data_IF_352186830210
#
_entry.id   IF_352186830210
#
_cell.length_a   1.000
_cell.length_b   1.000
_cell.length_c   1.000
_cell.angle_alpha   90.00
_cell.angle_beta   90.00
_cell.angle_gamma   90.00
#
_symmetry.space_group_name_H-M   'P 1'
#
loop_
_entity.id
_entity.type
_entity.pdbx_description
1 polymer ?
#
# COMPACT_ATOMS: atom_id res chain seq x y z
N UNK A 1 10.96 -9.12 8.72
CA UNK A 1 9.74 -9.19 8.63
C UNK A 1 9.15 -8.59 10.28
N UNK A 2 7.94 -7.67 10.49
CA UNK A 2 7.10 -8.04 11.48
C UNK A 2 6.10 -7.66 10.93
N UNK A 3 4.94 -8.29 12.03
CA UNK A 3 3.76 -8.72 11.69
C UNK A 3 2.37 -7.52 12.55
N UNK A 4 1.55 -7.63 12.57
CA UNK A 4 0.11 -6.89 13.45
C UNK A 4 -0.93 -7.97 13.15
N UNK A 5 -1.73 -8.32 14.17
CA UNK A 5 -2.91 -8.56 13.86
C UNK A 5 -4.05 -7.63 14.15
N UNK A 6 -5.41 -7.51 13.45
CA UNK A 6 -6.18 -6.66 13.41
C UNK A 6 -7.56 -7.72 13.16
N UNK A 7 -8.83 -7.15 13.53
CA UNK A 7 -9.71 -7.80 13.55
C UNK A 7 -10.32 -8.18 11.78
N UNK A 8 -9.78 -7.46 11.03
CA UNK A 8 -9.84 -7.91 9.54
C UNK A 8 -8.89 -8.91 8.88
N UNK A 9 -7.40 -9.03 10.43
CA UNK A 9 -6.57 -10.40 9.66
C UNK A 9 -5.13 -9.92 9.85
N UNK A 10 -3.93 -10.66 9.36
CA UNK A 10 -2.89 -10.67 9.87
C UNK A 10 -1.71 -9.51 8.74
N UNK A 11 -1.20 -8.68 9.08
CA UNK A 11 -0.81 -7.34 8.06
C UNK A 11 0.71 -7.93 8.71
N UNK A 12 1.71 -7.29 7.46
CA UNK A 12 2.96 -7.85 7.56
C UNK A 12 3.71 -6.08 7.00
N UNK A 13 5.07 -6.13 7.62
CA UNK A 13 5.89 -5.23 7.19
C UNK A 13 7.13 -6.09 7.33
N UNK A 14 7.44 -4.88 6.04
CA UNK A 14 9.18 -5.48 5.52
C UNK A 14 9.56 -6.97 5.51
N UNK A 15 8.32 -7.23 4.49
CA UNK A 15 8.74 -8.79 4.07
C UNK A 15 8.94 -8.52 2.79
N UNK A 16 8.95 -7.85 1.86
CA UNK A 16 9.28 -7.52 0.53
C UNK A 16 10.55 -6.54 0.51
N UNK A 17 11.53 -6.90 -0.23
CA UNK A 17 12.79 -5.84 -0.58
C UNK A 17 12.20 -5.20 -1.07
N UNK A 18 12.33 -3.75 -1.09
CA UNK A 18 11.98 -2.38 -1.42
C UNK A 18 13.21 -2.34 -2.88
N UNK A 19 13.57 -2.22 -3.63
CA UNK A 19 14.51 -1.48 -4.85
C UNK A 19 15.18 -0.25 -3.65
N UNK A 20 16.45 -0.40 -4.02
CA UNK A 20 16.96 0.89 -3.24
C UNK A 20 16.80 2.17 -3.95
N UNK A 21 17.11 2.38 -5.64
CA UNK A 21 16.38 3.55 -6.16
C UNK A 21 15.26 3.35 -6.14
N UNK A 22 14.30 3.22 -5.29
CA UNK A 22 12.65 3.48 -4.81
C UNK A 22 12.73 4.56 -3.55
N UNK A 23 11.91 5.37 -3.74
CA UNK A 23 11.36 6.24 -2.76
C UNK A 23 10.40 5.53 -1.98
N UNK A 24 10.19 5.39 -0.72
CA UNK A 24 8.78 5.20 -0.15
C UNK A 24 8.73 6.57 0.50
N UNK A 25 6.81 7.04 0.47
CA UNK A 25 6.39 8.30 0.62
C UNK A 25 5.81 8.27 2.06
N UNK A 26 6.29 7.50 2.89
CA UNK A 26 6.00 6.73 4.28
C UNK A 26 6.70 5.70 4.51
N UNK A 27 7.73 5.85 5.81
CA UNK A 27 8.40 4.79 6.28
C UNK A 27 7.29 3.52 6.75
N UNK A 28 7.60 2.25 6.69
CA UNK A 28 7.17 1.03 6.95
C UNK A 28 6.74 0.59 8.48
N UNK A 29 6.11 0.78 9.09
CA UNK A 29 6.02 0.68 10.65
C UNK A 29 4.67 0.26 11.20
N UNK A 30 4.63 -0.04 12.14
CA UNK A 30 3.27 -1.14 13.25
C UNK A 30 3.67 -0.09 14.44
N UNK A 31 2.24 0.25 14.44
CA UNK A 31 2.85 1.65 15.94
C UNK A 31 1.39 1.54 16.85
N UNK A 32 1.52 1.18 17.97
CA UNK A 32 0.28 0.91 18.76
C UNK A 32 0.11 2.34 19.68
N UNK A 33 -1.08 2.42 19.80
CA UNK A 33 -1.23 4.21 20.10
C UNK A 33 -2.18 3.91 21.34
N UNK A 34 -3.10 2.89 21.69
CA UNK A 34 -3.30 2.15 22.55
C UNK A 34 -4.05 1.07 22.38
N UNK A 35 -4.34 0.00 23.23
CA UNK A 35 -5.20 -0.94 23.22
C UNK A 35 -6.01 -1.40 22.35
N UNK A 36 -7.06 -0.26 21.86
CA UNK A 36 -8.12 -0.36 20.77
C UNK A 36 -6.81 0.52 19.47
N UNK A 37 -6.53 1.10 19.65
CA UNK A 37 -5.57 1.69 18.40
C UNK A 37 -4.47 1.66 17.83
N UNK A 38 -4.21 1.16 16.60
CA UNK A 38 -3.41 0.32 16.23
C UNK A 38 -3.15 0.90 14.57
N UNK A 39 -2.06 1.78 14.54
CA UNK A 39 -1.92 2.16 12.86
C UNK A 39 -0.67 1.27 12.24
N UNK A 40 -1.11 1.05 11.26
CA UNK A 40 0.24 -0.28 9.85
C UNK A 40 0.19 0.77 9.00
N UNK A 41 1.58 0.44 8.45
CA UNK A 41 1.71 1.56 7.18
C UNK A 41 2.69 0.35 6.47
N UNK A 42 2.12 -0.30 5.66
CA UNK A 42 2.86 -1.13 4.93
C UNK A 42 2.38 -1.36 3.26
N UNK A 43 3.89 -2.30 2.88
CA UNK A 43 4.19 -2.45 1.26
C UNK A 43 4.32 -4.27 1.14
N UNK A 44 3.75 -5.04 2.36
CA UNK A 44 3.64 -5.65 1.77
C UNK A 44 2.35 -6.56 1.30
N UNK A 45 1.58 -5.81 1.22
CA UNK A 45 -0.62 -6.68 0.87
C UNK A 45 -0.94 -5.68 0.63
N UNK A 46 -2.11 -6.02 0.16
CA UNK A 46 -3.37 -5.55 -0.91
C UNK A 46 -3.87 -6.02 -0.25
N UNK A 47 -5.79 -5.09 0.31
CA UNK A 47 -7.09 -5.86 0.06
C UNK A 47 -7.62 -5.58 -0.71
N UNK A 48 -8.61 -6.90 -0.48
CA UNK A 48 -9.36 -6.52 -1.57
C UNK A 48 -10.86 -6.34 -0.80
N UNK A 49 -11.72 -5.50 -1.58
CA UNK A 49 -13.37 -5.59 -0.97
C UNK A 49 -14.11 -5.35 -1.81
N UNK A 50 -14.65 -6.92 -2.10
CA UNK A 50 -15.84 -7.40 -3.39
C UNK A 50 -14.79 -7.02 -4.24
N UNK A 51 -14.82 -6.28 -5.60
CA UNK A 51 -14.74 -5.52 -6.10
C UNK A 51 -13.51 -4.19 -6.57
N UNK A 52 -13.37 -4.30 -5.58
CA UNK A 52 -12.41 -2.83 -5.42
C UNK A 52 -11.00 -3.44 -4.44
N UNK A 53 -9.68 -3.36 -5.19
CA UNK A 53 -8.66 -3.30 -4.49
C UNK A 53 -8.52 -2.04 -4.28
N UNK A 54 -7.81 -2.28 -2.92
CA UNK A 54 -6.78 -1.03 -2.13
C UNK A 54 -5.45 -1.31 -2.02
N UNK A 55 -3.81 -1.01 -2.65
CA UNK A 55 -3.02 -1.59 -2.37
C UNK A 55 -1.99 -0.48 -2.58
N UNK A 56 -0.47 -0.82 -2.19
CA UNK A 56 0.37 -0.06 -2.25
C UNK A 56 0.72 0.45 -3.71
N UNK A 57 1.30 1.65 -4.15
CA UNK A 57 1.43 2.52 -5.55
C UNK A 57 2.48 2.56 -5.94
N UNK A 58 3.02 1.84 -7.12
CA UNK A 58 3.99 2.83 -7.34
C UNK A 58 4.27 3.61 -8.70
N UNK A 59 4.55 4.82 -8.36
CA UNK A 59 4.49 6.14 -9.64
C UNK A 59 5.74 6.69 -9.86
N UNK A 60 6.23 6.34 -11.71
CA UNK A 60 7.37 6.87 -11.69
C UNK A 60 6.69 7.54 -12.46
N UNK A 61 7.66 8.95 -12.38
CA UNK A 61 7.47 10.18 -12.36
C UNK A 61 8.05 10.53 -13.98
N UNK A 62 7.07 10.78 -15.17
CA UNK A 62 7.32 10.76 -16.39
C UNK A 62 8.51 11.55 -16.78
N UNK A 63 8.23 13.28 -16.26
CA UNK A 63 9.56 13.98 -16.54
C UNK A 63 11.28 13.78 -15.85
N UNK A 64 10.95 12.38 -14.97
CA UNK A 64 11.97 12.37 -14.62
C UNK A 64 12.34 10.79 -13.89
N UNK A 65 12.35 9.64 -14.95
CA UNK A 65 12.13 8.57 -14.94
C UNK A 65 12.87 7.38 -13.92
N UNK A 66 14.04 8.07 -13.55
CA UNK A 66 14.62 7.60 -12.46
C UNK A 66 14.08 7.99 -10.90
N UNK A 67 13.16 8.54 -10.91
CA UNK A 67 12.42 9.26 -9.78
C UNK A 67 11.38 8.16 -9.58
N UNK A 68 11.37 6.74 -9.20
CA UNK A 68 10.19 6.14 -8.59
C UNK A 68 9.77 6.05 -7.18
N UNK A 69 8.47 6.86 -6.91
CA UNK A 69 8.19 6.55 -5.36
C UNK A 69 6.98 5.36 -5.37
N UNK A 70 6.87 4.55 -3.77
CA UNK A 70 6.17 3.97 -3.49
C UNK A 70 5.11 4.70 -2.60
N UNK A 71 3.94 4.80 -2.20
CA UNK A 71 2.83 5.27 -1.85
C UNK A 71 2.45 4.10 -0.96
N UNK A 72 2.55 3.43 0.70
CA UNK A 72 1.97 2.12 1.37
C UNK A 72 0.77 2.24 1.30
N UNK A 73 -0.23 1.18 1.74
CA UNK A 73 -1.42 1.34 2.40
C UNK A 73 -0.75 1.32 3.72
N UNK A 74 -1.76 2.00 4.02
CA UNK A 74 -2.24 2.73 5.17
C UNK A 74 -3.35 1.71 6.01
N UNK A 75 -2.95 1.46 7.30
CA UNK A 75 -4.31 0.81 7.71
C UNK A 75 -4.29 1.16 9.10
N UNK A 76 -5.44 1.52 9.91
CA UNK A 76 -5.53 2.70 11.32
C UNK A 76 -6.86 1.34 11.73
N UNK A 77 -6.84 0.52 12.82
CA UNK A 77 -7.52 0.46 13.95
C UNK A 77 -8.12 1.15 14.78
N UNK A 78 -9.26 1.34 14.76
CA UNK A 78 -9.86 2.39 15.98
C UNK A 78 -11.34 1.50 16.66
N UNK A 79 -10.86 1.03 17.81
CA UNK A 79 -12.11 0.82 18.88
C UNK A 79 -12.51 -0.62 17.85
N UNK A 80 -13.60 -0.38 16.87
CA UNK A 80 -14.64 -1.65 16.17
C UNK A 80 -14.40 -1.41 14.77
N UNK A 81 -13.75 -0.37 14.14
CA UNK A 81 -13.42 -0.21 13.30
C UNK A 81 -12.12 -0.30 12.15
N UNK A 82 -11.73 -0.18 10.88
CA UNK A 82 -10.49 -0.54 10.46
C UNK A 82 -10.76 0.67 9.19
N UNK A 83 -9.39 1.25 9.13
CA UNK A 83 -9.19 2.35 8.10
C UNK A 83 -8.36 1.86 7.33
N UNK A 84 -8.91 1.81 5.72
CA UNK A 84 -7.73 1.43 4.83
C UNK A 84 -7.62 2.27 4.27
N UNK A 85 -6.77 2.77 3.95
CA UNK A 85 -6.28 4.29 3.03
C UNK A 85 -5.09 3.83 2.03
N UNK A 86 -5.17 3.87 0.57
CA UNK A 86 -3.81 3.94 -0.46
C UNK A 86 -4.14 5.68 -1.21
N UNK A 87 -3.21 5.63 -2.13
CA UNK A 87 -2.59 6.80 -2.77
C UNK A 87 -4.10 7.56 -3.17
N UNK A 88 -5.20 6.67 -3.36
CA UNK A 88 -6.60 7.55 -4.16
C UNK A 88 -7.71 7.09 -3.19
N UNK A 89 -8.21 6.24 -2.28
CA UNK A 89 -9.35 5.83 -1.46
C UNK A 89 -9.23 5.80 -0.39
N UNK A 90 -9.74 6.03 0.64
CA UNK A 90 -10.09 5.48 1.83
C UNK A 90 -11.01 3.96 1.90
N UNK A 91 -10.92 3.25 2.46
CA UNK A 91 -11.98 2.62 3.23
C UNK A 91 -11.91 2.12 4.47
N UNK A 92 -13.50 1.98 4.65
CA UNK A 92 -13.89 1.67 6.13
C UNK A 92 -14.01 0.43 6.03
N UNK A 93 -13.94 -0.54 7.07
CA UNK A 93 -14.72 -2.08 7.42
C UNK A 93 -14.95 -1.94 8.68
N UNK A 94 -16.27 -1.99 8.89
CA UNK A 94 -17.03 -2.44 10.45
C UNK A 94 -17.38 -4.15 10.59
N UNK A 95 -17.66 -4.40 11.84
CA UNK A 95 -17.36 -5.75 12.43
C UNK A 95 -18.70 -6.51 11.75
N UNK A 96 -19.83 -5.97 11.17
CA UNK A 96 -20.64 -5.92 10.71
C UNK A 96 -20.39 -6.96 9.20
N UNK A 97 -19.45 -5.95 8.57
CA UNK A 97 -19.08 -6.07 6.67
C UNK A 97 -18.49 -7.70 6.60
N UNK A 98 -18.52 -7.92 5.41
CA UNK A 98 -17.77 -9.21 5.10
C UNK A 98 -16.14 -9.12 5.03
N UNK A 99 -15.69 -10.12 6.09
CA UNK A 99 -14.29 -10.11 6.00
C UNK A 99 -13.47 -9.39 4.24
N UNK A 100 -12.62 -8.50 3.97
CA UNK A 100 -11.83 -8.65 2.52
C UNK A 100 -10.85 -9.99 3.03
N UNK A 101 -10.41 -9.52 1.12
CA UNK A 101 -9.65 -10.78 0.92
C UNK A 101 -8.01 -9.80 1.46
N UNK A 102 -7.07 -10.69 1.80
CA UNK A 102 -5.89 -9.93 2.04
C UNK A 102 -4.72 -10.56 0.98
N UNK A 103 -4.44 -9.77 0.13
CA UNK A 103 -3.27 -10.45 -0.73
C UNK A 103 -1.90 -9.99 -0.82
N UNK A 104 -0.46 -11.02 -1.13
CA UNK A 104 0.72 -10.27 -1.20
C UNK A 104 0.60 -9.10 -2.31
N UNK A 105 1.52 -8.30 -1.94
CA UNK A 105 2.04 -7.25 -2.98
C UNK A 105 3.30 -7.22 -3.01
N UNK A 106 3.78 -7.21 -4.33
CA UNK A 106 5.10 -7.03 -4.60
C UNK A 106 5.50 -5.55 -5.78
N UNK A 107 6.30 -4.67 -5.12
CA UNK A 107 7.04 -3.73 -5.84
C UNK A 107 7.62 -4.26 -7.41
N UNK A 108 6.32 -4.00 -8.30
CA UNK A 108 7.04 -4.39 -9.92
C UNK A 108 6.67 -3.00 -10.52
N UNK A 109 7.79 -2.80 -11.25
CA UNK A 109 6.90 -1.87 -12.41
C UNK A 109 6.84 -2.91 -13.62
N UNK A 110 5.58 -2.82 -13.79
CA UNK A 110 5.23 -3.03 -15.19
C UNK A 110 5.65 -2.19 -16.48
N UNK A 111 6.73 -2.49 -17.25
CA UNK A 111 6.91 -1.71 -17.82
C UNK A 111 5.56 -1.67 -19.34
N UNK A 112 4.51 -0.84 -18.62
CA UNK A 112 3.48 -0.43 -19.65
C UNK A 112 4.58 0.26 -21.12
N UNK A 113 4.78 -0.19 -22.38
CA UNK A 113 4.97 -0.19 -23.58
C UNK A 113 4.97 1.45 -23.20
N UNK A 114 6.79 1.89 -23.63
CA UNK A 114 6.51 3.20 -24.06
C UNK A 114 5.88 3.97 -24.81
N UNK A 115 4.86 4.63 -24.27
CA UNK A 115 4.12 5.99 -26.10
C UNK A 115 5.73 6.81 -25.70
N UNK A 116 6.85 7.39 -26.83
CA UNK A 116 7.45 7.98 -26.60
C UNK A 116 7.06 9.02 -27.19
N UNK A 117 7.90 10.48 -26.02
CA UNK A 117 7.24 12.00 -25.83
C UNK A 117 7.58 12.34 -27.60
N UNK A 118 6.40 13.16 -28.16
CA UNK A 118 6.55 13.18 -29.89
C UNK A 118 7.39 14.13 -29.95
N UNK A 119 7.63 14.98 -29.12
CA UNK A 119 8.73 15.93 -28.72
C UNK A 119 10.33 16.40 -28.59
N UNK A 120 10.58 15.14 -27.46
CA UNK A 120 11.88 14.12 -27.62
C UNK A 120 12.30 13.09 -27.54
N UNK A 121 11.76 12.36 -28.11
CA UNK A 121 11.67 11.02 -28.32
C UNK A 121 12.12 10.19 -27.34
N UNK A 122 12.03 10.96 -26.15
CA UNK A 122 12.27 9.71 -24.66
C UNK A 122 10.91 9.29 -24.32
N UNK A 123 11.28 7.63 -24.19
CA UNK A 123 11.14 7.36 -22.90
C UNK A 123 11.78 7.32 -21.60
#
# INVERSE_FOLDING_TARGET
MKTAETPVGIFTINKVKIPSAYTCAAEQKIEYISENHMQIITMDQAVLFGNQLLSPRICQSCMNPDKITIYPLEIEYIGEKVLFTDHYSVKEWKKSDPLPEIHEWYPHIKKAGCNPCRNCGRC
#
